data_IF_247602737671
#
_entry.id   IF_247602737671
#
_cell.length_a   1.000
_cell.length_b   1.000
_cell.length_c   1.000
_cell.angle_alpha   90.00
_cell.angle_beta   90.00
_cell.angle_gamma   90.00
#
_symmetry.space_group_name_H-M   'P 1'
#
loop_
_entity.id
_entity.type
_entity.pdbx_description
1 polymer ?
#
# COMPACT_ATOMS: atom_id res chain seq x y z
N UNK A 1 35.40 38.04 9.72
CA UNK A 1 35.55 36.88 9.39
C UNK A 1 34.08 36.96 8.77
N UNK A 2 33.76 36.42 7.17
CA UNK A 2 32.73 36.30 6.46
C UNK A 2 32.37 35.14 6.44
N UNK A 3 31.52 34.29 7.34
CA UNK A 3 30.80 33.22 7.33
C UNK A 3 30.05 33.12 6.06
N UNK A 4 30.70 32.07 5.29
CA UNK A 4 30.12 31.49 3.92
C UNK A 4 28.85 30.74 4.30
N UNK A 5 27.98 30.96 4.55
CA UNK A 5 26.65 30.44 4.57
C UNK A 5 25.99 29.57 3.22
N UNK A 6 26.73 28.32 2.95
CA UNK A 6 26.20 27.66 2.34
C UNK A 6 24.84 27.43 1.69
N UNK A 7 24.35 28.01 1.11
CA UNK A 7 23.15 27.64 0.71
C UNK A 7 23.00 26.28 -0.17
N UNK A 8 22.96 25.21 0.71
CA UNK A 8 22.42 23.80 -0.24
C UNK A 8 21.30 24.08 -0.79
N UNK A 9 21.27 23.94 -2.00
CA UNK A 9 19.63 24.08 -2.50
C UNK A 9 18.86 22.87 -2.15
N UNK A 10 17.88 22.97 -1.51
CA UNK A 10 16.54 22.12 -0.36
C UNK A 10 17.04 21.01 -1.42
N UNK A 11 16.97 19.79 -0.83
CA UNK A 11 16.56 17.91 -1.62
C UNK A 11 15.25 17.56 -1.60
N UNK A 12 15.14 17.50 -2.42
CA UNK A 12 13.63 17.51 -3.11
C UNK A 12 13.30 15.61 -3.23
N UNK A 13 12.70 15.15 -2.31
CA UNK A 13 12.22 13.91 -1.93
C UNK A 13 10.37 13.83 -2.62
N UNK A 14 10.67 12.57 -3.38
CA UNK A 14 9.04 11.94 -3.80
C UNK A 14 8.51 10.95 -2.80
N UNK A 15 7.37 11.13 -2.53
CA UNK A 15 6.71 10.57 -1.24
C UNK A 15 5.58 9.98 -1.92
N UNK A 16 5.32 8.58 -1.99
CA UNK A 16 4.40 7.78 -2.49
C UNK A 16 3.37 7.37 -1.19
N UNK A 17 2.39 7.66 -1.39
CA UNK A 17 1.31 7.30 -0.55
C UNK A 17 0.09 7.63 -1.12
N UNK A 18 -0.82 6.08 -0.11
CA UNK A 18 -2.32 6.16 -0.64
C UNK A 18 -3.49 7.19 -0.30
N UNK A 19 -4.25 7.46 -1.06
CA UNK A 19 -5.26 8.56 -1.29
C UNK A 19 -6.35 8.61 -0.35
N UNK A 20 -6.22 7.24 0.77
CA UNK A 20 -6.56 6.53 1.79
C UNK A 20 -7.17 8.12 3.51
N UNK A 21 -7.87 7.48 4.01
CA UNK A 21 -7.63 8.45 5.32
C UNK A 21 -6.89 8.55 6.30
N UNK A 22 -6.38 7.61 6.17
CA UNK A 22 -5.39 7.55 7.13
C UNK A 22 -3.93 7.78 7.01
N UNK A 23 -3.44 7.32 5.94
CA UNK A 23 -2.39 8.27 4.74
C UNK A 23 -2.92 9.62 5.12
N UNK A 24 -3.98 10.30 4.38
CA UNK A 24 -4.19 11.59 4.53
C UNK A 24 -4.29 12.09 5.92
N UNK A 25 -4.36 11.41 7.46
CA UNK A 25 -4.02 12.11 8.51
C UNK A 25 -2.61 11.68 8.77
N UNK A 26 -1.61 10.96 8.29
CA UNK A 26 -0.37 10.71 8.90
C UNK A 26 0.84 11.92 8.30
N UNK A 27 0.24 12.14 6.82
CA UNK A 27 1.09 13.07 6.02
C UNK A 27 0.69 14.55 6.16
N UNK A 28 -0.33 14.85 6.85
CA UNK A 28 -1.37 16.44 6.89
C UNK A 28 -0.36 17.26 7.40
N UNK A 29 0.73 16.81 7.58
CA UNK A 29 1.59 18.24 8.81
C UNK A 29 2.39 18.48 7.64
N UNK A 30 2.92 17.28 7.16
CA UNK A 30 4.12 17.21 6.43
C UNK A 30 3.58 18.02 4.74
N UNK A 31 2.41 17.67 4.86
CA UNK A 31 1.66 18.00 3.23
C UNK A 31 1.80 19.63 3.54
N UNK A 32 1.02 20.13 4.42
CA UNK A 32 0.82 21.29 4.81
C UNK A 32 2.12 22.53 5.62
N UNK A 33 3.19 21.43 5.28
CA UNK A 33 4.02 22.65 5.43
C UNK A 33 4.23 23.15 7.16
N UNK A 34 3.62 22.30 8.37
CA UNK A 34 3.83 22.64 9.52
C UNK A 34 4.59 21.50 10.18
N UNK A 35 5.54 21.74 9.54
CA UNK A 35 7.03 20.67 10.04
C UNK A 35 7.61 21.68 9.83
N UNK A 36 8.84 21.69 10.20
CA UNK A 36 10.76 21.98 10.04
C UNK A 36 11.37 20.81 9.43
N UNK A 37 10.93 20.59 7.92
CA UNK A 37 11.94 19.60 7.51
C UNK A 37 13.61 20.16 7.28
N UNK A 38 14.08 20.74 8.11
CA UNK A 38 15.59 20.98 7.57
C UNK A 38 16.13 21.12 6.65
N UNK A 39 15.36 21.88 5.86
CA UNK A 39 15.76 22.09 4.22
C UNK A 39 15.02 21.27 3.36
N UNK A 40 14.94 19.88 3.50
CA UNK A 40 14.06 19.05 2.66
C UNK A 40 13.04 19.30 1.82
N UNK A 41 12.57 19.08 0.85
CA UNK A 41 11.06 19.29 0.25
C UNK A 41 10.38 17.70 -0.16
N UNK A 42 9.36 18.06 -0.03
CA UNK A 42 8.73 16.46 -0.13
C UNK A 42 7.65 17.06 -1.42
N UNK A 43 7.48 15.75 -2.38
CA UNK A 43 6.65 16.10 -3.71
C UNK A 43 5.94 14.55 -2.83
N UNK A 44 3.85 14.75 -3.00
CA UNK A 44 3.78 13.72 -2.40
C UNK A 44 2.89 13.13 -4.02
N UNK A 45 3.05 11.94 -3.97
CA UNK A 45 2.23 11.32 -4.96
C UNK A 45 0.74 10.60 -5.04
N UNK A 46 0.12 10.31 -4.91
CA UNK A 46 -1.21 9.61 -4.86
C UNK A 46 -1.44 8.96 -5.57
N UNK A 47 -0.84 7.29 -5.09
CA UNK A 47 -1.58 6.40 -5.80
C UNK A 47 -1.63 4.96 -4.94
N UNK A 48 -2.22 3.75 -5.83
CA UNK A 48 -2.72 3.11 -4.97
C UNK A 48 -1.91 1.77 -4.36
N UNK A 49 -1.50 1.03 -3.54
CA UNK A 49 -0.30 0.66 -2.53
C UNK A 49 -0.09 -1.04 -3.43
N UNK A 50 -0.58 -1.22 -4.96
CA UNK A 50 -0.08 -2.18 -5.35
C UNK A 50 0.76 -1.38 -6.47
N UNK A 51 0.28 -0.63 -7.21
CA UNK A 51 1.27 0.38 -8.03
C UNK A 51 2.43 1.18 -6.97
N UNK A 52 2.30 1.64 -6.06
CA UNK A 52 3.33 1.91 -5.12
C UNK A 52 4.73 0.83 -4.82
N UNK A 53 4.11 -0.55 -4.64
CA UNK A 53 4.90 -1.48 -4.27
C UNK A 53 5.21 -2.14 -5.61
N UNK A 54 5.00 -1.98 -7.04
CA UNK A 54 5.68 -1.85 -7.78
C UNK A 54 6.79 -0.66 -7.95
N UNK A 55 6.24 0.41 -7.83
CA UNK A 55 6.98 1.90 -8.05
C UNK A 55 8.74 1.65 -7.53
N UNK A 56 8.05 1.25 -6.27
CA UNK A 56 8.91 0.75 -5.07
C UNK A 56 10.17 -0.32 -5.97
N UNK A 57 9.71 -1.39 -6.49
CA UNK A 57 10.39 -2.41 -7.08
C UNK A 57 11.57 -2.12 -8.08
N UNK A 58 10.69 -0.88 -8.74
CA UNK A 58 11.46 -0.24 -10.36
C UNK A 58 12.86 0.85 -9.30
N UNK A 59 12.44 1.43 -7.81
CA UNK A 59 13.15 1.92 -7.55
C UNK A 59 13.43 3.55 -7.61
N UNK A 60 11.56 3.81 -7.63
CA UNK A 60 11.09 5.02 -8.97
C UNK A 60 11.04 6.00 -7.71
N UNK A 61 10.88 5.79 -6.21
CA UNK A 61 10.38 6.48 -4.86
C UNK A 61 11.90 6.75 -4.08
N UNK A 62 12.00 7.87 -3.90
CA UNK A 62 12.65 8.02 -2.56
C UNK A 62 12.18 7.60 -1.17
N UNK A 63 10.97 7.79 -1.20
CA UNK A 63 10.01 7.38 0.01
C UNK A 63 8.50 6.91 -0.50
N UNK A 64 8.08 5.56 -0.22
CA UNK A 64 6.80 5.06 -0.10
C UNK A 64 6.44 4.74 0.95
N UNK A 65 5.30 4.38 1.09
CA UNK A 65 3.90 3.66 1.29
C UNK A 65 4.74 2.16 0.50
N UNK A 66 4.10 1.43 1.44
CA UNK A 66 4.50 -0.14 0.70
C UNK A 66 3.94 -1.52 1.69
N UNK A 67 3.37 -1.99 1.17
CA UNK A 67 2.72 -3.31 1.96
C UNK A 67 3.86 -3.94 2.21
N UNK A 68 3.51 -4.89 3.59
CA UNK A 68 4.66 -6.16 3.90
C UNK A 68 4.84 -7.19 3.09
N UNK A 69 4.06 -7.58 2.33
CA UNK A 69 4.42 -8.76 1.35
C UNK A 69 5.56 -8.00 0.43
N UNK A 70 5.45 -6.74 0.17
CA UNK A 70 6.24 -6.07 -0.97
C UNK A 70 7.24 -5.85 -0.40
N UNK A 71 7.64 -5.42 1.12
CA UNK A 71 8.93 -5.10 1.78
C UNK A 71 9.64 -6.55 1.46
N UNK A 72 9.04 -7.76 1.81
CA UNK A 72 9.80 -8.90 1.84
C UNK A 72 10.67 -9.19 0.78
N UNK A 73 10.56 -8.64 -0.32
CA UNK A 73 11.32 -8.01 -1.43
C UNK A 73 12.10 -7.12 -1.29
N UNK A 74 12.15 -6.21 -0.72
CA UNK A 74 12.36 -4.27 -0.71
C UNK A 74 13.80 -4.52 0.18
N UNK A 75 13.70 -5.45 1.08
CA UNK A 75 14.16 -5.21 2.46
C UNK A 75 16.38 -4.81 2.30
N UNK A 76 16.64 -5.13 0.88
CA UNK A 76 17.98 -4.89 0.63
C UNK A 76 17.81 -3.54 -0.36
N UNK A 77 16.73 -2.87 -0.07
CA UNK A 77 16.66 -1.70 -1.51
C UNK A 77 16.54 -0.58 -0.43
N UNK A 78 15.34 -0.93 0.76
CA UNK A 78 14.47 -0.29 0.94
C UNK A 78 14.86 -0.45 3.00
N UNK A 79 14.53 0.82 3.85
CA UNK A 79 14.80 1.03 5.29
C UNK A 79 13.50 1.30 5.38
N UNK A 80 13.01 0.22 6.60
CA UNK A 80 11.72 0.75 7.20
C UNK A 80 11.95 1.96 8.06
N UNK A 81 11.28 3.06 8.02
CA UNK A 81 11.09 4.03 8.83
C UNK A 81 10.76 3.87 10.03
N UNK A 82 10.89 4.33 11.33
CA UNK A 82 10.29 4.09 12.68
C UNK A 82 8.72 4.70 12.97
N UNK A 83 8.48 5.65 11.60
CA UNK A 83 6.85 6.04 11.77
C UNK A 83 6.22 5.69 10.63
N UNK A 84 5.25 6.15 10.58
CA UNK A 84 4.03 5.58 8.89
C UNK A 84 3.65 4.66 8.78
N UNK A 85 3.03 4.08 10.04
CA UNK A 85 2.43 2.90 9.68
C UNK A 85 0.59 2.93 10.01
N UNK A 86 0.11 2.26 9.31
CA UNK A 86 -0.91 1.88 9.11
C UNK A 86 -1.17 0.58 9.66
N UNK A 87 -1.41 0.33 10.65
CA UNK A 87 -1.60 -1.17 11.46
C UNK A 87 -3.19 -1.69 12.14
N UNK A 88 -3.81 -3.02 11.87
CA UNK A 88 -4.69 -2.92 12.30
C UNK A 88 -4.62 -4.05 13.58
N UNK A 89 -4.64 -4.09 14.39
CA UNK A 89 -4.90 -4.82 15.64
C UNK A 89 -6.31 -5.41 15.74
N UNK A 90 -6.40 -6.53 15.85
CA UNK A 90 -7.76 -8.05 16.13
C UNK A 90 -8.49 -7.94 14.82
N UNK A 91 -8.24 -7.29 13.43
CA UNK A 91 -8.78 -6.93 12.38
C UNK A 91 -8.13 -7.52 11.57
N UNK A 92 -8.01 -7.76 10.26
CA UNK A 92 -7.20 -7.53 8.99
C UNK A 92 -8.16 -7.90 7.47
N UNK A 93 -7.61 -8.32 6.67
CA UNK A 93 -8.31 -8.63 5.78
C UNK A 93 -9.64 -8.96 5.58
N UNK A 94 -10.76 -9.07 5.10
CA UNK A 94 -11.94 -9.63 4.94
C UNK A 94 -11.82 -10.49 4.04
N UNK A 95 -12.73 -11.49 3.90
CA UNK A 95 -13.16 -12.07 2.42
C UNK A 95 -14.45 -11.73 2.13
N UNK A 96 -15.26 -11.39 1.19
CA UNK A 96 -16.46 -10.58 0.84
C UNK A 96 -17.44 -11.31 -0.44
N UNK A 97 -18.23 -11.79 -0.06
CA UNK A 97 -18.73 -12.36 -1.18
C UNK A 97 -20.32 -12.26 -0.83
N UNK A 98 -21.68 -12.78 -2.15
CA UNK A 98 -22.65 -12.64 -1.85
C UNK A 98 -23.46 -13.14 -0.95
N UNK A 99 -22.99 -14.21 -0.65
CA UNK A 99 -23.83 -15.63 -0.03
C UNK A 99 -22.77 -16.14 0.97
N UNK A 100 -23.08 -16.35 1.80
CA UNK A 100 -22.03 -17.18 2.84
C UNK A 100 -21.87 -18.31 2.62
N UNK A 101 -20.55 -18.62 2.51
CA UNK A 101 -19.86 -19.80 2.42
C UNK A 101 -18.50 -20.24 3.11
N UNK A 102 -18.49 -21.69 3.45
CA UNK A 102 -17.10 -21.99 4.45
C UNK A 102 -16.07 -21.81 3.60
N UNK A 103 -15.24 -21.83 4.22
CA UNK A 103 -13.60 -21.42 3.84
C UNK A 103 -13.23 -22.68 2.58
N UNK A 104 -13.83 -23.61 2.39
CA UNK A 104 -13.59 -24.96 1.89
C UNK A 104 -14.59 -25.05 0.07
N UNK A 105 -15.52 -23.99 0.39
CA UNK A 105 -16.31 -23.92 -0.66
C UNK A 105 -15.42 -22.12 -1.32
N UNK A 106 -15.12 -21.70 -0.63
CA UNK A 106 -14.21 -20.51 -1.18
C UNK A 106 -12.70 -20.99 -2.03
N UNK A 107 -12.33 -21.73 -1.38
CA UNK A 107 -10.80 -22.56 -2.58
C UNK A 107 -11.47 -22.43 -3.79
N UNK A 108 -12.36 -23.48 -4.09
CA UNK A 108 -12.75 -23.53 -5.41
C UNK A 108 -13.45 -22.39 -5.96
N UNK A 109 -13.31 -21.22 -5.86
CA UNK A 109 -14.01 -19.66 -6.42
C UNK A 109 -12.91 -18.75 -7.35
N UNK A 110 -13.18 -17.95 -8.17
CA UNK A 110 -12.38 -17.15 -8.44
C UNK A 110 -12.49 -15.84 -7.46
N UNK A 111 -11.19 -14.70 -6.94
CA UNK A 111 -11.08 -14.73 -5.91
C UNK A 111 -10.63 -13.16 -6.36
N UNK A 112 -11.25 -11.89 -6.40
CA UNK A 112 -10.40 -10.55 -6.87
C UNK A 112 -9.68 -10.03 -5.43
N UNK A 113 -8.43 -9.70 -6.18
CA UNK A 113 -7.97 -9.51 -4.86
C UNK A 113 -6.95 -8.09 -5.81
N UNK A 114 -6.73 -6.82 -4.73
CA UNK A 114 -6.14 -5.62 -5.17
C UNK A 114 -4.80 -5.43 -5.56
N UNK A 115 -3.64 -6.81 -5.80
CA UNK A 115 -3.39 -6.90 -5.97
C UNK A 115 -1.81 -7.71 -5.40
N UNK A 116 -0.80 -8.08 -6.45
CA UNK A 116 0.14 -9.97 -6.48
C UNK A 116 0.98 -9.30 -5.33
N UNK A 117 1.33 -7.83 -4.72
CA UNK A 117 2.19 -7.89 -4.00
C UNK A 117 1.38 -7.27 -2.46
N UNK A 118 -0.08 -7.31 -2.59
CA UNK A 118 -0.80 -6.70 -1.23
C UNK A 118 -0.35 -7.44 0.00
N UNK A 119 -0.31 -7.17 1.43
CA UNK A 119 -0.05 -7.75 2.14
C UNK A 119 -2.41 -8.63 2.50
N UNK A 120 -3.01 -8.33 1.44
CA UNK A 120 -4.01 -8.69 1.82
C UNK A 120 -4.26 -10.38 1.00
N UNK A 121 -3.38 -10.09 -0.21
CA UNK A 121 -2.98 -11.06 -0.78
C UNK A 121 -2.09 -12.25 -0.30
N UNK A 122 -1.02 -12.01 0.66
CA UNK A 122 0.04 -12.39 1.27
C UNK A 122 -1.08 -13.44 2.35
N UNK A 123 -2.06 -13.00 3.14
CA UNK A 123 -2.83 -13.10 4.13
C UNK A 123 -3.85 -14.52 3.42
N UNK A 124 -4.62 -14.07 2.17
CA UNK A 124 -5.45 -15.03 1.57
C UNK A 124 -4.37 -15.97 1.11
N UNK A 125 -3.16 -16.21 0.97
CA UNK A 125 -2.46 -17.24 0.36
C UNK A 125 -2.01 -18.41 1.94
N UNK A 126 -1.99 -17.53 2.80
CA UNK A 126 -1.57 -18.04 4.19
C UNK A 126 -3.08 -18.84 4.57
N UNK A 127 -4.01 -18.37 4.52
CA UNK A 127 -5.34 -18.85 4.81
C UNK A 127 -6.04 -20.07 4.30
N UNK A 128 -6.08 -19.49 2.73
CA UNK A 128 -6.34 -20.82 1.71
C UNK A 128 -5.58 -21.52 0.92
N UNK A 129 -4.45 -21.54 1.06
CA UNK A 129 -3.23 -22.12 0.44
C UNK A 129 -2.62 -20.93 -0.82
N UNK A 130 -1.61 -21.38 -1.68
CA UNK A 130 -1.36 -21.14 -3.04
C UNK A 130 -2.05 -21.08 -4.11
N UNK A 131 -2.62 -22.53 -4.51
CA UNK A 131 -3.04 -22.54 -5.59
C UNK A 131 -4.54 -22.16 -5.39
N UNK A 132 -4.98 -20.83 -5.13
CA UNK A 132 -6.19 -20.00 -5.27
C UNK A 132 -6.49 -19.37 -6.41
N UNK A 133 -7.32 -19.54 -7.20
CA UNK A 133 -7.82 -18.38 -8.14
C UNK A 133 -8.06 -17.20 -8.23
N UNK A 134 -7.33 -16.51 -8.59
CA UNK A 134 -7.32 -14.81 -8.22
C UNK A 134 -7.46 -14.22 -9.59
N UNK A 135 -8.15 -12.99 -9.69
CA UNK A 135 -7.87 -11.85 -10.45
C UNK A 135 -7.64 -10.45 -10.07
N UNK A 136 -6.76 -9.90 -10.27
CA UNK A 136 -6.02 -8.50 -10.01
C UNK A 136 -7.31 -7.63 -10.77
N UNK A 137 -8.11 -6.46 -9.45
CA UNK A 137 -9.25 -5.71 -9.71
C UNK A 137 -8.26 -4.50 -8.67
N UNK A 138 -8.53 -3.23 -9.50
CA UNK A 138 -8.42 -2.27 -8.83
C UNK A 138 -9.14 -2.49 -7.24
N UNK A 139 -8.76 -1.87 -6.07
CA UNK A 139 -8.95 -1.96 -4.95
C UNK A 139 -10.90 -1.46 -4.71
N UNK A 140 -11.28 -0.43 -5.21
CA UNK A 140 -12.62 0.43 -5.40
C UNK A 140 -13.35 -0.17 -6.33
N UNK A 141 -13.18 -1.42 -7.23
CA UNK A 141 -13.74 -2.28 -8.22
C UNK A 141 -14.13 -3.48 -7.50
N UNK A 142 -13.26 -3.76 -6.16
CA UNK A 142 -13.50 -5.57 -6.21
C UNK A 142 -15.42 -5.51 -5.59
N UNK A 143 -15.21 -4.42 -4.70
CA UNK A 143 -16.74 -4.60 -3.77
C UNK A 143 -17.99 -4.71 -5.15
N UNK A 144 -18.51 -3.94 -5.75
CA UNK A 144 -19.09 -3.74 -7.03
C UNK A 144 -18.87 -4.68 -8.23
N UNK A 145 -17.98 -5.18 -8.38
CA UNK A 145 -17.62 -6.58 -9.00
C UNK A 145 -18.19 -7.92 -8.44
N UNK A 146 -18.20 -8.19 -7.02
CA UNK A 146 -18.44 -9.20 -6.39
C UNK A 146 -20.54 -8.91 -6.23
N UNK A 147 -20.51 -7.47 -5.83
CA UNK A 147 -22.12 -7.55 -6.21
C UNK A 147 -22.94 -7.48 -7.38
N UNK A 148 -22.28 -7.19 -7.82
CA UNK A 148 -22.74 -7.52 -9.75
C UNK A 148 -22.59 -8.68 -10.37
N UNK A 149 -21.90 -9.90 -9.56
CA UNK A 149 -21.38 -11.16 -9.62
C UNK A 149 -20.67 -11.51 -11.03
N UNK A 150 -19.88 -10.07 -11.37
CA UNK A 150 -18.57 -10.85 -12.25
C UNK A 150 -17.44 -11.59 -11.47
N UNK A 151 -17.51 -10.94 -10.03
CA UNK A 151 -16.53 -12.36 -9.71
C UNK A 151 -17.57 -12.70 -8.32
N UNK A 152 -16.99 -14.13 -7.58
CA UNK A 152 -17.80 -14.28 -6.49
C UNK A 152 -17.64 -14.53 -5.49
N UNK A 153 -15.67 -14.05 -4.74
CA UNK A 153 -15.39 -13.17 -3.69
C UNK A 153 -14.46 -12.40 -3.87
N UNK A 154 -13.87 -11.55 -3.30
CA UNK A 154 -13.78 -10.02 -3.45
C UNK A 154 -12.59 -10.32 -1.75
#
# INVERSE_FOLDING_TARGET
>A
MSQTTMTTSPRTLRVGHSPDSDDAFMFYALTHGKLDTGGLSFVHQLEDIETLNRRALAGELEISAISLHAYAHLSKTYALLDSGCSMGDRYGPKLIAREAWSLDEIRGKTIAIPGALTTAYLTLQLCLGRDVKVVILPFDQILPAVQAGQVEVG
#
